data_IF_126184353656
#
_entry.id   IF_126184353656
#
_cell.length_a   1.000
_cell.length_b   1.000
_cell.length_c   1.000
_cell.angle_alpha   90.00
_cell.angle_beta   90.00
_cell.angle_gamma   90.00
#
_symmetry.space_group_name_H-M   'P 1'
#
loop_
_entity.id
_entity.type
_entity.pdbx_description
1 polymer ?
#
# COMPACT_ATOMS: atom_id res chain seq x y z
N UNK A 1 -12.40 -12.92 -15.30
CA UNK A 1 -12.27 -11.51 -14.18
C UNK A 1 -11.40 -11.31 -13.77
N UNK A 2 -11.32 -9.95 -14.17
CA UNK A 2 -10.06 -9.78 -13.49
C UNK A 2 -9.91 -9.14 -12.09
N UNK A 3 -8.82 -10.19 -11.44
CA UNK A 3 -8.39 -9.49 -9.76
C UNK A 3 -7.84 -8.03 -9.95
N UNK A 4 -8.58 -7.63 -8.88
CA UNK A 4 -8.18 -6.02 -8.47
C UNK A 4 -7.54 -6.11 -7.64
N UNK A 5 -6.50 -7.39 -7.17
CA UNK A 5 -5.91 -6.90 -5.87
C UNK A 5 -4.74 -6.32 -5.87
N UNK A 6 -4.51 -6.06 -4.84
CA UNK A 6 -2.91 -5.29 -4.69
C UNK A 6 -2.82 -5.31 -3.41
N UNK A 7 -1.69 -4.98 -2.70
CA UNK A 7 -0.88 -5.07 -1.64
C UNK A 7 -0.05 -3.59 -1.29
N UNK A 8 -0.43 -3.16 -0.26
CA UNK A 8 -0.30 -1.77 0.46
C UNK A 8 1.59 -2.20 1.48
N UNK A 9 2.22 -1.49 1.02
CA UNK A 9 3.65 -1.14 1.65
C UNK A 9 3.46 -0.18 3.10
N UNK A 10 3.50 -0.60 4.05
CA UNK A 10 3.16 -0.12 5.26
C UNK A 10 4.61 0.87 5.96
N UNK A 11 5.10 1.75 5.76
CA UNK A 11 6.67 1.76 6.77
C UNK A 11 6.38 2.06 7.79
N UNK A 12 7.12 1.41 9.07
CA UNK A 12 6.51 1.97 10.56
C UNK A 12 7.94 2.56 11.03
N UNK A 13 8.01 2.84 12.17
CA UNK A 13 9.38 2.91 12.69
C UNK A 13 9.65 1.53 13.06
N UNK A 14 9.02 0.72 13.82
CA UNK A 14 9.29 -0.71 14.57
C UNK A 14 9.10 -1.67 13.03
N UNK A 15 9.14 -1.07 11.61
CA UNK A 15 9.78 -2.69 10.60
C UNK A 15 8.42 -1.88 9.48
N UNK A 16 8.00 -3.27 8.21
CA UNK A 16 7.35 -3.00 7.31
C UNK A 16 5.55 -3.65 7.57
N UNK A 17 5.21 -3.50 7.17
CA UNK A 17 4.04 -4.05 6.77
C UNK A 17 3.51 -4.64 5.44
N UNK A 18 3.17 -5.30 5.72
CA UNK A 18 2.37 -5.64 4.12
C UNK A 18 0.56 -6.13 4.22
N UNK A 19 -0.33 -5.41 3.33
CA UNK A 19 -1.73 -5.39 3.72
C UNK A 19 -1.89 -5.97 2.13
N UNK A 20 -2.78 -6.53 2.14
CA UNK A 20 -3.51 -7.24 1.52
C UNK A 20 -5.02 -7.26 0.79
N UNK A 21 -5.36 -6.20 -0.34
CA UNK A 21 -6.39 -5.38 -0.70
C UNK A 21 -7.11 -6.13 -1.78
N UNK A 22 -7.94 -6.42 -1.67
CA UNK A 22 -8.86 -6.85 -2.82
C UNK A 22 -9.70 -5.70 -3.92
N UNK A 23 -9.10 -4.67 -3.94
CA UNK A 23 -9.39 -3.07 -4.84
C UNK A 23 -8.44 -3.04 -5.36
N UNK A 24 -9.12 -1.85 -6.66
CA UNK A 24 -7.81 -1.31 -7.42
C UNK A 24 -7.05 -0.41 -6.31
N UNK A 25 -5.99 -0.68 -6.81
CA UNK A 25 -4.84 -0.32 -6.23
C UNK A 25 -4.92 1.88 -6.02
N UNK A 26 -4.70 2.16 -5.07
CA UNK A 26 -4.97 3.84 -4.76
C UNK A 26 -4.04 4.18 -6.41
N UNK A 27 -4.43 5.57 -6.39
CA UNK A 27 -3.58 6.29 -7.45
C UNK A 27 -2.36 6.92 -6.17
N UNK A 28 -1.36 7.46 -6.95
CA UNK A 28 -0.23 7.96 -6.59
C UNK A 28 -0.40 9.16 -5.82
N UNK A 29 -0.22 9.71 -4.86
CA UNK A 29 -0.38 10.86 -4.12
C UNK A 29 -1.76 10.61 -3.12
N UNK A 30 -2.37 9.90 -3.30
CA UNK A 30 -3.60 9.54 -2.68
C UNK A 30 -3.71 8.90 -1.34
N UNK A 31 -4.56 9.71 -0.79
CA UNK A 31 -4.97 9.29 1.04
C UNK A 31 -5.40 7.89 1.19
N UNK A 32 -4.83 7.09 2.11
CA UNK A 32 -5.43 6.05 2.43
C UNK A 32 -5.28 6.06 3.51
N UNK A 33 -6.22 5.65 4.64
CA UNK A 33 -7.14 5.21 5.96
C UNK A 33 -6.68 4.01 6.47
N UNK A 34 -5.77 3.84 7.25
CA UNK A 34 -5.59 2.49 7.71
C UNK A 34 -6.47 2.74 8.91
N UNK A 35 -7.23 1.00 9.30
CA UNK A 35 -7.78 1.26 10.53
C UNK A 35 -6.94 1.10 11.44
N UNK A 36 -6.87 1.78 12.75
CA UNK A 36 -6.03 1.61 13.95
C UNK A 36 -4.66 2.67 13.55
N UNK A 37 -4.18 2.91 12.55
CA UNK A 37 -3.02 3.76 11.94
C UNK A 37 -2.95 4.75 11.50
N UNK A 38 -3.98 5.06 11.56
CA UNK A 38 -4.15 6.51 10.47
C UNK A 38 -4.37 6.69 9.20
N UNK A 39 -3.87 8.08 8.66
CA UNK A 39 -3.74 8.39 7.21
C UNK A 39 -2.17 8.36 6.33
N UNK A 40 -2.11 7.53 5.18
CA UNK A 40 -1.34 7.21 4.83
C UNK A 40 -1.30 7.82 3.65
N UNK A 41 -0.10 8.72 2.66
CA UNK A 41 -0.10 8.61 1.67
C UNK A 41 0.48 7.66 0.97
N UNK A 42 0.25 7.81 -0.31
CA UNK A 42 0.66 6.84 -1.46
C UNK A 42 2.05 7.68 -2.29
N UNK A 43 2.84 7.13 -1.94
CA UNK A 43 4.42 7.97 -1.93
C UNK A 43 4.95 7.02 -3.83
N UNK A 44 4.38 5.55 -4.08
CA UNK A 44 5.18 5.26 -4.85
C UNK A 44 4.16 3.91 -5.33
N UNK A 45 4.08 3.55 -6.72
CA UNK A 45 3.58 1.99 -6.86
C UNK A 45 4.52 1.81 -7.63
N UNK A 46 4.99 0.33 -7.02
CA UNK A 46 5.63 -0.54 -7.90
C UNK A 46 5.15 -1.89 -7.69
N UNK A 47 5.60 -2.85 -8.23
CA UNK A 47 5.54 -4.60 -8.24
C UNK A 47 5.77 -4.72 -6.63
N UNK A 48 5.27 -5.98 -6.32
CA UNK A 48 5.74 -6.12 -4.84
C UNK A 48 6.76 -6.38 -4.57
N UNK A 49 7.21 -6.43 -3.05
CA UNK A 49 8.57 -6.86 -2.81
C UNK A 49 8.40 -8.31 -3.49
N UNK A 50 7.57 -9.25 -2.60
CA UNK A 50 7.45 -10.58 -2.90
C UNK A 50 8.23 -11.00 -4.03
N UNK A 51 9.02 -12.16 -4.16
CA UNK A 51 9.49 -13.03 -4.98
C UNK A 51 8.79 -13.43 -6.20
N UNK A 52 7.54 -13.81 -6.20
CA UNK A 52 6.42 -14.83 -7.22
C UNK A 52 5.58 -14.03 -6.96
N UNK A 53 5.31 -12.93 -6.52
CA UNK A 53 3.82 -11.71 -6.58
C UNK A 53 3.96 -10.42 -7.67
N UNK A 54 3.38 -10.69 -8.37
CA UNK A 54 2.88 -9.75 -9.77
C UNK A 54 2.04 -8.66 -9.58
N UNK A 55 1.10 -8.86 -8.21
CA UNK A 55 0.23 -7.48 -7.77
C UNK A 55 1.10 -6.42 -7.66
N UNK A 56 0.33 -5.45 -8.29
CA UNK A 56 1.01 -4.04 -7.88
C UNK A 56 1.05 -3.66 -5.72
N UNK A 57 1.99 -3.41 -5.98
CA UNK A 57 1.94 -2.60 -4.67
C UNK A 57 1.87 -0.95 -4.58
N UNK A 58 1.02 -0.59 -3.66
CA UNK A 58 1.46 0.65 -3.19
C UNK A 58 2.17 0.95 -1.86
N UNK A 59 3.55 1.93 -2.16
CA UNK A 59 4.11 2.39 -1.04
C UNK A 59 3.53 3.39 0.14
N UNK A 60 3.59 3.38 0.98
CA UNK A 60 3.03 4.37 1.94
C UNK A 60 3.54 4.99 2.68
N UNK A 61 3.42 6.43 3.15
CA UNK A 61 4.17 7.15 3.94
C UNK A 61 3.13 7.75 5.17
N UNK A 62 3.91 7.52 5.98
CA UNK A 62 2.88 8.39 7.00
C UNK A 62 2.24 10.06 6.29
N UNK A 63 1.13 10.78 6.49
CA UNK A 63 1.00 12.10 6.51
C UNK A 63 1.71 13.02 6.86
N UNK A 64 1.98 13.94 6.77
CA UNK A 64 2.49 14.62 7.95
C UNK A 64 1.69 15.52 8.61
N UNK A 65 1.67 15.51 9.88
CA UNK A 65 0.69 16.14 11.09
C UNK A 65 0.52 17.72 10.44
#
# INVERSE_FOLDING_TARGET
MADQSHCLFVSKPTGYELLNREREPPALGSIVELEGQGRWVVNRISSSPLPQDRRPCAYLLPTPS
#
